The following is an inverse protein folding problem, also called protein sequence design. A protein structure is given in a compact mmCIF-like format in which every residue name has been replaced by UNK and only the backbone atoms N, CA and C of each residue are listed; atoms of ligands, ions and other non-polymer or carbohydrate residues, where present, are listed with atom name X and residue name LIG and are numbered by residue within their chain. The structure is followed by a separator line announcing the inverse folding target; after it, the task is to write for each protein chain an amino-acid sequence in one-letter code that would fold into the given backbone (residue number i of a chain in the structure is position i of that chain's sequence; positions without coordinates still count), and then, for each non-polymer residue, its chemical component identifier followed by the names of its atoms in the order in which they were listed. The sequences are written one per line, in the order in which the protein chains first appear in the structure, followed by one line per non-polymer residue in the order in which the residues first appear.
data_IF_734412418554
#
_entry.id   IF_734412418554
#
_cell.length_a   1.000
_cell.length_b   1.000
_cell.length_c   1.000
_cell.angle_alpha   90.00
_cell.angle_beta   90.00
_cell.angle_gamma   90.00
#
_symmetry.space_group_name_H-M   'P 1'
#
loop_
_entity.id
_entity.type
_entity.pdbx_description
1 polymer ?
#
# COMPACT_ATOMS: atom_id res chain seq x y z
N UNK A 1 -37.81 -30.38 15.58
CA UNK A 1 -37.82 -30.25 14.58
C UNK A 1 -37.11 -28.54 14.98
N UNK A 2 -36.00 -27.58 14.67
CA UNK A 2 -35.77 -27.36 13.17
C UNK A 2 -34.16 -27.67 12.84
N UNK A 3 -34.26 -28.13 11.42
CA UNK A 3 -32.98 -28.26 10.92
C UNK A 3 -32.48 -26.64 10.34
N UNK A 4 -31.33 -26.13 10.51
CA UNK A 4 -30.60 -25.06 10.46
C UNK A 4 -30.06 -25.74 9.22
N UNK A 5 -30.33 -24.89 8.12
CA UNK A 5 -29.24 -24.73 7.10
C UNK A 5 -28.74 -23.80 6.92
N UNK A 6 -27.15 -24.51 7.12
CA UNK A 6 -25.56 -23.70 6.75
C UNK A 6 -25.55 -23.59 5.38
N UNK A 7 -25.76 -22.42 4.47
CA UNK A 7 -24.64 -22.72 2.76
C UNK A 7 -24.53 -21.42 2.36
N UNK A 8 -22.88 -21.65 2.10
CA UNK A 8 -21.44 -21.51 2.31
C UNK A 8 -21.23 -20.64 0.89
N UNK A 9 -20.23 -20.00 1.12
CA UNK A 9 -19.29 -19.63 0.20
C UNK A 9 -19.06 -18.01 -0.09
N UNK A 10 -18.17 -16.85 0.08
CA UNK A 10 -16.48 -17.25 -0.82
C UNK A 10 -15.89 -17.09 0.77
N UNK A 11 -14.30 -17.90 0.11
CA UNK A 11 -13.37 -18.01 0.95
C UNK A 11 -12.41 -16.83 -0.13
N UNK A 12 -11.42 -16.06 1.05
CA UNK A 12 -10.52 -15.39 1.01
C UNK A 12 -9.42 -15.60 1.22
N UNK A 13 -8.20 -16.83 0.89
CA UNK A 13 -7.64 -17.39 1.31
C UNK A 13 -6.27 -16.16 1.11
N UNK A 14 -5.88 -15.77 2.41
CA UNK A 14 -4.43 -15.02 2.49
C UNK A 14 -3.51 -16.04 2.48
N UNK A 15 -2.81 -16.16 1.73
CA UNK A 15 -1.38 -17.43 1.28
C UNK A 15 -0.20 -16.17 1.74
N UNK A 16 0.22 -16.26 2.83
CA UNK A 16 1.32 -16.31 2.94
C UNK A 16 2.77 -16.97 2.42
N UNK A 17 3.51 -16.59 1.38
CA UNK A 17 4.27 -17.60 0.61
C UNK A 17 5.88 -17.54 1.54
N UNK A 18 6.30 -18.58 1.71
CA UNK A 18 7.50 -18.61 2.86
C UNK A 18 8.26 -18.41 1.60
N UNK A 19 9.54 -17.89 1.79
CA UNK A 19 10.75 -17.83 0.47
C UNK A 19 11.45 -19.05 0.69
N UNK A 20 11.14 -20.26 -0.25
CA UNK A 20 12.56 -21.12 -0.71
C UNK A 20 12.25 -21.76 -1.95
N UNK A 21 13.11 -21.78 -3.01
CA UNK A 21 12.73 -22.96 -3.95
C UNK A 21 12.07 -22.71 -5.20
N UNK A 22 13.05 -22.63 -6.70
CA UNK A 22 13.05 -22.68 -7.88
C UNK A 22 12.75 -23.90 -8.26
N UNK A 23 11.23 -24.12 -8.68
CA UNK A 23 10.87 -24.94 -9.37
C UNK A 23 9.96 -24.89 -10.65
N UNK A 24 9.49 -25.08 -11.63
CA UNK A 24 8.63 -25.73 -12.75
C UNK A 24 7.28 -24.63 -13.23
N UNK A 25 7.54 -24.35 -14.39
CA UNK A 25 6.64 -23.68 -15.19
C UNK A 25 5.59 -24.68 -15.12
N UNK A 26 3.80 -24.11 -14.56
CA UNK A 26 2.95 -23.97 -15.18
C UNK A 26 2.21 -22.62 -15.24
N UNK A 27 1.85 -22.10 -15.81
CA UNK A 27 1.15 -20.89 -15.55
C UNK A 27 -0.35 -20.87 -15.91
N UNK A 28 -0.75 -20.45 -14.94
CA UNK A 28 -2.46 -20.49 -14.42
C UNK A 28 -3.13 -19.09 -15.18
N UNK A 29 -3.17 -19.06 -16.46
CA UNK A 29 -3.59 -18.07 -17.64
C UNK A 29 -4.71 -16.84 -17.29
N UNK A 30 -5.38 -17.78 -16.00
CA UNK A 30 -6.69 -16.80 -15.50
C UNK A 30 -5.97 -16.06 -14.32
N UNK A 31 -5.04 -16.08 -13.59
CA UNK A 31 -5.05 -15.34 -12.29
C UNK A 31 -3.92 -14.36 -12.58
N UNK A 32 -3.35 -14.36 -13.43
CA UNK A 32 -2.22 -13.67 -13.77
C UNK A 32 -2.56 -11.63 -14.44
N UNK A 33 -3.76 -12.42 -15.01
CA UNK A 33 -4.63 -10.81 -15.42
C UNK A 33 -4.65 -9.82 -14.38
N UNK A 34 -5.00 -10.44 -12.96
CA UNK A 34 -5.52 -9.08 -11.74
C UNK A 34 -4.35 -8.82 -11.35
N UNK A 35 -3.23 -9.95 -11.22
CA UNK A 35 -1.83 -9.59 -10.88
C UNK A 35 -1.28 -9.07 -11.36
N UNK A 36 -1.15 -8.88 -12.59
CA UNK A 36 -0.59 -8.07 -13.56
C UNK A 36 -0.90 -6.18 -13.20
N UNK A 37 -2.17 -6.34 -12.59
CA UNK A 37 -3.12 -4.96 -12.76
C UNK A 37 -2.38 -4.13 -11.08
N UNK A 38 -1.93 -4.98 -10.24
CA UNK A 38 -0.90 -4.99 -8.95
C UNK A 38 0.02 -4.46 -9.10
N UNK A 39 0.77 -3.48 -8.42
CA UNK A 39 2.22 -3.56 -7.93
C UNK A 39 2.66 -3.51 -6.43
N UNK A 40 3.43 -4.33 -5.89
CA UNK A 40 3.55 -4.86 -4.59
C UNK A 40 4.46 -3.61 -4.21
N UNK A 41 4.01 -3.34 -2.98
CA UNK A 41 4.47 -2.13 -1.96
C UNK A 41 5.02 -2.30 -0.87
N UNK A 42 5.87 -2.55 -0.23
CA UNK A 42 6.03 -2.51 1.45
C UNK A 42 5.50 -1.87 2.31
N UNK A 43 4.89 -2.07 3.52
CA UNK A 43 5.06 -1.39 4.47
C UNK A 43 5.93 -2.16 5.44
N UNK A 44 6.67 -0.70 6.22
CA UNK A 44 7.41 -0.73 7.43
C UNK A 44 7.06 -0.31 8.53
N UNK A 45 6.63 -0.84 9.54
CA UNK A 45 6.57 -0.03 11.01
C UNK A 45 8.09 -0.43 12.12
N UNK A 46 8.42 0.88 12.18
CA UNK A 46 9.44 1.54 12.80
C UNK A 46 8.54 1.86 14.42
N UNK A 47 9.40 1.74 15.51
CA UNK A 47 9.43 2.45 16.94
C UNK A 47 9.67 4.13 16.68
N UNK A 48 10.56 4.11 16.38
CA UNK A 48 11.03 5.62 15.92
C UNK A 48 10.59 6.21 15.19
N UNK A 49 10.20 7.75 15.20
CA UNK A 49 10.03 9.01 13.83
C UNK A 49 11.53 8.32 12.60
N UNK A 50 11.40 7.94 11.64
CA UNK A 50 11.92 8.30 10.17
C UNK A 50 12.08 9.93 9.81
N UNK A 51 13.15 10.34 9.90
CA UNK A 51 13.76 11.34 9.34
C UNK A 51 12.90 12.56 9.71
N UNK A 52 12.59 12.35 11.11
CA UNK A 52 11.22 13.17 12.03
C UNK A 52 10.19 13.57 11.51
N UNK A 53 9.92 12.19 10.59
CA UNK A 53 7.97 12.37 10.22
C UNK A 53 7.63 10.84 10.94
N UNK A 54 6.34 11.30 10.71
CA UNK A 54 5.52 9.85 11.25
C UNK A 54 5.06 8.68 10.03
N UNK A 55 5.15 9.47 8.73
CA UNK A 55 4.92 8.41 8.10
C UNK A 55 5.53 9.20 6.64
N UNK A 56 6.04 8.26 5.73
CA UNK A 56 7.08 8.68 4.92
C UNK A 56 6.76 7.75 3.65
N UNK A 57 6.98 8.20 2.15
CA UNK A 57 6.60 7.26 1.41
C UNK A 57 7.94 7.62 0.66
N UNK A 58 9.26 6.07 0.91
CA UNK A 58 9.99 5.64 -0.29
C UNK A 58 9.76 5.56 -1.47
N UNK A 59 9.73 6.03 -2.63
CA UNK A 59 9.97 6.10 -4.19
C UNK A 59 11.31 5.62 -4.20
N UNK A 60 11.51 4.14 -5.00
CA UNK A 60 12.88 3.50 -4.59
C UNK A 60 12.57 2.85 -6.48
N UNK A 61 13.38 2.34 -7.08
CA UNK A 61 13.66 1.69 -7.58
C UNK A 61 12.94 0.17 -7.63
N UNK A 62 12.37 -0.41 -8.81
CA UNK A 62 11.92 -2.12 -8.43
C UNK A 62 13.40 -3.04 -8.12
N UNK A 63 14.12 -2.93 -8.65
CA UNK A 63 15.55 -3.42 -8.70
C UNK A 63 16.67 -3.34 -6.91
N UNK A 64 15.52 -2.26 -6.76
CA UNK A 64 16.29 -1.45 -5.36
C UNK A 64 15.13 -2.57 -3.78
N UNK A 65 14.02 -3.19 -4.80
CA UNK A 65 13.02 -3.52 -3.60
C UNK A 65 11.65 -2.32 -3.82
N UNK A 66 11.56 -1.63 -4.43
CA UNK A 66 10.33 -0.56 -5.17
C UNK A 66 9.72 0.09 -3.73
N UNK A 67 8.77 0.37 -3.61
CA UNK A 67 8.43 1.79 -3.11
C UNK A 67 8.08 0.94 -1.93
N UNK A 68 8.60 1.74 -0.61
CA UNK A 68 7.91 1.77 0.76
C UNK A 68 7.04 2.64 1.43
N UNK A 69 5.98 2.03 1.94
CA UNK A 69 5.44 2.80 3.03
C UNK A 69 6.20 2.91 4.49
N UNK A 70 6.72 4.02 5.12
CA UNK A 70 7.37 4.09 6.37
C UNK A 70 6.31 4.28 7.24
N UNK A 71 6.26 3.79 8.02
CA UNK A 71 5.38 4.05 9.38
C UNK A 71 6.12 4.29 10.90
N UNK A 72 6.28 5.58 11.06
CA UNK A 72 6.89 5.58 12.36
C UNK A 72 5.72 6.05 14.17
N UNK A 73 6.33 5.07 14.90
CA UNK A 73 5.92 5.50 16.52
C UNK A 73 4.51 4.61 16.81
N UNK A 74 4.36 4.92 17.97
CA UNK A 74 3.37 3.84 17.94
C UNK A 74 1.87 4.65 18.31
N UNK A 75 1.64 5.61 18.02
CA UNK A 75 0.28 6.72 17.45
C UNK A 75 0.11 5.91 15.95
N UNK A 76 0.49 5.21 15.11
CA UNK A 76 -0.01 4.79 13.83
C UNK A 76 -1.20 4.10 13.74
N UNK A 77 -1.91 4.83 13.34
CA UNK A 77 -3.65 4.43 13.14
C UNK A 77 -3.63 3.77 11.61
N UNK A 78 -4.45 3.08 11.43
CA UNK A 78 -5.86 2.47 10.42
C UNK A 78 -6.13 3.48 8.80
N UNK A 79 -6.21 4.56 9.79
CA UNK A 79 -6.10 5.75 8.79
C UNK A 79 -5.17 6.58 8.28
N UNK A 80 -4.47 6.49 9.39
CA UNK A 80 -2.73 7.11 8.41
C UNK A 80 -1.79 6.54 7.33
N UNK A 81 -2.28 4.82 7.82
CA UNK A 81 -2.18 3.83 7.07
C UNK A 81 -2.58 3.87 5.63
N UNK A 82 -4.26 4.08 5.39
CA UNK A 82 -5.12 4.03 4.18
C UNK A 82 -4.38 5.11 3.72
N UNK A 83 -4.68 6.73 4.76
CA UNK A 83 -4.07 7.80 3.58
C UNK A 83 -2.93 7.85 3.21
N UNK A 84 -1.64 6.86 3.58
CA UNK A 84 -0.41 6.98 3.01
C UNK A 84 -0.60 6.21 1.75
N UNK A 85 -1.30 4.87 1.62
CA UNK A 85 -1.58 4.15 0.21
C UNK A 85 -2.33 5.03 -0.92
N UNK A 86 -3.74 5.76 -0.65
CA UNK A 86 -3.74 6.83 -1.34
C UNK A 86 -2.89 7.70 -1.65
N UNK A 87 -2.38 8.08 -1.33
CA UNK A 87 -0.94 9.38 -1.32
C UNK A 87 0.12 8.35 -1.89
N UNK A 88 0.66 7.49 -1.87
CA UNK A 88 1.07 6.69 -2.57
C UNK A 88 0.34 6.54 -3.83
N UNK A 89 -0.46 5.79 -4.46
CA UNK A 89 -1.60 6.17 -5.62
C UNK A 89 -1.60 7.18 -6.27
N UNK A 90 -1.54 8.20 -5.93
CA UNK A 90 -1.50 9.88 -6.10
C UNK A 90 -0.18 9.99 -6.71
N UNK A 91 0.91 9.92 -6.13
CA UNK A 91 2.34 10.13 -6.52
C UNK A 91 2.79 9.10 -7.28
N UNK A 92 2.50 8.20 -7.63
CA UNK A 92 2.69 7.17 -8.74
C UNK A 92 1.56 7.58 -10.12
N UNK A 93 0.82 8.44 -9.59
CA UNK A 93 -0.34 8.67 -11.26
C UNK A 93 0.71 9.61 -11.71
N UNK A 94 0.97 10.90 -10.50
CA UNK A 94 1.83 11.95 -11.12
C UNK A 94 3.16 11.51 -11.50
N UNK A 95 4.00 10.63 -11.10
CA UNK A 95 5.91 10.65 -11.13
C UNK A 95 5.89 8.69 -12.23
N UNK A 96 4.78 8.44 -12.18
CA UNK A 96 4.69 6.39 -12.68
C UNK A 96 4.93 5.57 -11.85
N UNK A 97 4.96 4.96 -11.88
CA UNK A 97 4.81 2.91 -11.38
C UNK A 97 6.10 2.95 -11.26
N UNK A 98 7.43 3.41 -11.76
CA UNK A 98 8.81 3.17 -11.72
C UNK A 98 9.52 4.03 -11.61
N UNK A 99 10.44 4.70 -10.68
CA UNK A 99 11.52 5.96 -10.44
C UNK A 99 13.20 5.23 -10.74
N UNK A 100 13.42 5.96 -11.51
CA UNK A 100 14.87 6.05 -11.77
C UNK A 100 16.01 6.51 -10.58
N UNK A 101 15.69 7.21 -9.95
CA UNK A 101 16.12 7.65 -8.03
C UNK A 101 15.42 7.50 -7.17
N UNK A 102 15.95 7.11 -5.55
CA UNK A 102 15.14 7.06 -4.76
C UNK A 102 14.65 8.69 -3.65
N UNK A 103 13.01 8.41 -3.69
CA UNK A 103 12.85 9.55 -3.19
C UNK A 103 12.02 9.61 -2.03
N UNK A 104 12.15 10.21 -0.85
CA UNK A 104 11.62 10.31 0.11
C UNK A 104 10.75 11.84 0.08
N UNK A 105 8.94 11.26 0.33
CA UNK A 105 8.13 12.11 0.07
C UNK A 105 7.49 11.80 1.88
N UNK A 106 7.39 12.45 2.42
CA UNK A 106 6.43 12.63 3.81
C UNK A 106 5.03 12.84 3.41
N UNK A 107 4.07 12.27 3.65
CA UNK A 107 2.66 12.11 3.73
C UNK A 107 1.86 13.31 4.55
N UNK A 108 1.87 14.10 4.10
CA UNK A 108 0.96 15.54 4.93
C UNK A 108 -0.28 14.93 6.33
N UNK A 109 0.02 15.24 6.72
CA UNK A 109 -0.71 15.11 8.08
C UNK A 109 -1.80 16.15 7.97
N UNK A 110 -3.16 15.69 7.36
CA UNK A 110 -4.48 17.00 7.57
C UNK A 110 -5.27 16.26 8.22
N UNK A 111 -5.15 16.35 9.68
CA UNK A 111 -6.48 16.22 10.55
C UNK A 111 -7.78 16.33 10.34
N UNK A 112 -8.88 15.48 10.66
CA UNK A 112 -10.58 15.54 9.99
C UNK A 112 -10.17 15.76 8.40
N UNK A 113 -9.36 14.84 7.61
CA UNK A 113 -9.50 14.55 6.45
C UNK A 113 -9.84 12.40 6.47
N UNK A 114 -10.79 11.87 6.65
CA UNK A 114 -11.38 10.69 5.97
C UNK A 114 -11.04 10.50 5.22
N UNK A 115 -9.63 9.79 5.07
CA UNK A 115 -9.04 8.87 3.72
C UNK A 115 -10.31 7.97 3.44
N UNK A 116 -10.77 8.15 2.32
CA UNK A 116 -11.84 7.36 1.96
C UNK A 116 -12.49 6.61 2.70
N UNK A 117 -13.20 6.13 3.50
CA UNK A 117 -13.40 5.26 4.20
C UNK A 117 -13.57 3.71 3.96
N UNK A 118 -13.48 3.06 2.69
CA UNK A 118 -13.59 1.82 1.87
C UNK A 118 -12.26 1.40 1.90
N UNK A 119 -11.40 1.91 2.74
CA UNK A 119 -10.09 0.76 3.32
C UNK A 119 -9.94 1.04 4.29
N UNK A 120 -10.17 1.49 5.63
CA UNK A 120 -9.50 1.79 6.60
C UNK A 120 -9.71 0.28 7.40
N UNK A 121 -10.74 -0.57 7.01
CA UNK A 121 -11.00 -1.70 7.81
C UNK A 121 -9.73 -2.86 7.35
N UNK A 122 -9.45 -2.99 5.95
CA UNK A 122 -8.19 -3.42 5.46
C UNK A 122 -7.02 -2.68 6.09
N UNK A 123 -6.57 -1.55 5.77
CA UNK A 123 -5.77 -1.13 6.82
C UNK A 123 -5.53 -1.09 7.88
N UNK A 124 -6.80 -1.58 8.60
CA UNK A 124 -6.69 -2.10 10.12
C UNK A 124 -5.95 -3.45 10.55
N UNK A 125 -6.48 -4.36 9.52
CA UNK A 125 -5.88 -5.65 9.66
C UNK A 125 -4.89 -5.55 9.11
N UNK A 126 -4.24 -5.12 8.01
CA UNK A 126 -2.72 -4.99 7.77
C UNK A 126 -1.66 -4.27 8.66
N UNK A 127 -2.24 -3.22 9.59
CA UNK A 127 -1.34 -2.91 10.91
C UNK A 127 -1.16 -3.95 11.77
N UNK A 128 -2.49 -4.57 12.16
CA UNK A 128 -2.41 -5.82 13.13
C UNK A 128 -1.18 -6.97 12.90
N UNK A 129 -1.41 -7.07 11.85
CA UNK A 129 -0.38 -8.14 11.14
C UNK A 129 1.11 -7.94 10.97
N UNK A 130 1.26 -5.80 10.69
CA UNK A 130 2.70 -5.74 10.80
C UNK A 130 3.31 -5.29 12.23
N UNK A 131 2.22 -5.31 13.15
CA UNK A 131 2.76 -4.66 14.39
C UNK A 131 3.07 -5.98 14.90
N UNK A 132 3.00 -7.60 14.61
CA UNK A 132 3.40 -8.95 14.93
C UNK A 132 4.49 -9.92 13.78
N UNK A 133 4.63 -8.69 13.27
CA UNK A 133 5.50 -8.88 11.90
C UNK A 133 6.93 -9.35 12.69
N UNK A 134 8.02 -10.28 11.86
CA UNK A 134 8.80 -10.41 12.35
C UNK A 134 9.90 -8.90 12.15
N UNK A 135 11.01 -8.63 12.83
CA UNK A 135 12.27 -7.79 12.72
C UNK A 135 13.04 -8.10 11.24
N UNK A 136 13.26 -7.01 10.41
CA UNK A 136 14.11 -7.17 9.44
C UNK A 136 14.71 -5.88 9.38
N UNK A 137 16.09 -5.94 8.79
CA UNK A 137 16.89 -5.07 8.46
C UNK A 137 16.85 -4.31 7.08
N UNK A 138 15.97 -3.10 6.89
CA UNK A 138 16.10 -2.44 5.59
C UNK A 138 16.92 -1.60 5.10
N UNK A 139 17.85 -2.23 4.50
CA UNK A 139 18.89 -0.68 3.84
C UNK A 139 18.42 0.39 3.51
N UNK A 140 18.86 1.57 4.51
CA UNK A 140 18.88 2.88 4.37
C UNK A 140 17.35 3.15 5.67
N UNK A 141 16.97 2.08 6.10
CA UNK A 141 15.73 2.52 7.28
C UNK A 141 16.21 1.76 8.45
N UNK A 142 16.59 0.79 8.43
CA UNK A 142 17.14 0.01 9.59
C UNK A 142 16.22 -1.18 10.20
N UNK A 143 16.34 -1.64 11.62
CA UNK A 143 15.25 -2.33 11.62
C UNK A 143 13.71 -1.68 11.82
N UNK A 144 13.14 -2.86 10.80
CA UNK A 144 11.95 -2.71 10.85
C UNK A 144 10.91 -3.97 10.99
N UNK A 145 10.04 -3.88 11.49
CA UNK A 145 8.58 -4.93 11.24
C UNK A 145 7.77 -4.85 9.51
N UNK A 146 8.31 -5.52 8.65
CA UNK A 146 7.83 -5.41 7.33
C UNK A 146 6.42 -6.26 6.91
N UNK A 147 5.70 -5.80 5.77
CA UNK A 147 4.96 -6.72 5.08
C UNK A 147 4.72 -5.72 3.69
N UNK A 148 4.32 -6.85 2.74
CA UNK A 148 3.59 -6.69 1.30
C UNK A 148 2.39 -6.39 1.29
N UNK A 149 2.07 -5.69 0.81
CA UNK A 149 0.60 -5.05 0.05
C UNK A 149 0.70 -4.95 -1.55
N UNK A 150 -0.38 -5.59 -2.03
CA UNK A 150 -0.42 -4.91 -3.44
C UNK A 150 -1.31 -3.59 -3.95
N UNK A 151 -1.09 -2.67 -4.26
CA UNK A 151 -1.81 -0.90 -4.55
C UNK A 151 -1.71 -0.93 -6.60
N UNK A 152 -2.75 -0.76 -7.13
CA UNK A 152 -3.37 -0.55 -8.14
C UNK A 152 -2.09 -0.30 -9.64
N UNK A 153 -1.45 -0.81 -9.92
CA UNK A 153 -0.70 -0.22 -11.10
C UNK A 153 -1.58 0.95 -11.83
N UNK A 154 -0.65 1.60 -12.66
CA UNK A 154 -1.76 2.39 -14.03
C UNK A 154 -2.72 1.92 -14.81
N UNK A 155 -2.77 0.65 -15.08
CA UNK A 155 -3.91 -0.40 -15.82
C UNK A 155 -4.44 -0.51 -14.95
N UNK A 156 -4.25 -0.62 -13.68
CA UNK A 156 -5.61 -0.95 -12.47
C UNK A 156 -6.38 -0.06 -12.53
N UNK A 157 -5.45 1.36 -11.83
CA UNK A 157 -6.19 2.62 -11.74
C UNK A 157 -7.13 3.16 -12.90
N UNK A 158 -6.54 2.84 -14.17
CA UNK A 158 -7.18 3.10 -15.32
C UNK A 158 -8.75 2.39 -15.33
N UNK A 159 -8.58 1.15 -14.77
CA UNK A 159 -10.14 0.05 -14.78
C UNK A 159 -10.88 0.97 -13.44
N UNK A 160 -10.63 1.17 -12.51
CA UNK A 160 -10.81 1.34 -11.63
C UNK A 160 -11.97 3.18 -11.76
N UNK A 161 -10.96 3.71 -12.74
CA UNK A 161 -11.75 5.33 -13.11
C UNK A 161 -13.01 4.81 -13.97
N UNK A 162 -12.56 3.72 -14.79
CA UNK A 162 -13.63 3.43 -15.88
C UNK A 162 -14.76 2.77 -15.17
N UNK A 163 -14.58 2.32 -14.22
CA UNK A 163 -15.94 1.66 -13.15
C UNK A 163 -16.67 3.11 -12.73
N UNK A 164 -15.78 4.05 -12.30
CA UNK A 164 -16.43 5.04 -11.55
C UNK A 164 -16.20 4.82 -9.64
N UNK A 165 -15.12 3.77 -9.36
CA UNK A 165 -15.02 3.59 -8.35
C UNK A 165 -13.72 4.30 -7.52
N UNK A 166 -12.85 4.98 -8.06
CA UNK A 166 -12.35 6.14 -7.35
C UNK A 166 -11.63 7.45 -8.41
N UNK A 167 -12.04 8.61 -7.73
CA UNK A 167 -11.75 10.21 -8.62
C UNK A 167 -10.25 10.35 -7.71
N UNK A 168 -8.82 9.92 -8.27
CA UNK A 168 -7.47 10.39 -7.25
C UNK A 168 -7.31 11.73 -7.69
N UNK A 169 -8.09 12.50 -8.58
CA UNK A 169 -7.89 13.77 -9.08
C UNK A 169 -8.17 14.71 -7.84
N UNK A 170 -9.11 14.55 -7.22
CA UNK A 170 -9.55 15.48 -5.71
C UNK A 170 -8.45 15.64 -4.63
N UNK A 171 -6.91 15.01 -4.84
CA UNK A 171 -5.78 14.96 -4.26
C UNK A 171 -5.38 16.33 -4.30
N UNK A 172 -5.28 17.00 -5.36
CA UNK A 172 -5.03 18.60 -6.03
C UNK A 172 -5.22 19.40 -4.89
N UNK A 173 -4.63 19.68 -3.89
CA UNK A 173 -4.57 20.79 -2.89
C UNK A 173 -3.86 21.55 -3.76
N UNK A 174 -5.01 22.78 -4.00
CA UNK A 174 -4.58 24.39 -4.52
C UNK A 174 -3.18 24.79 -4.93
N UNK A 175 -3.58 24.74 -6.56
CA UNK A 175 -2.47 25.42 -7.51
C UNK A 175 -3.24 26.91 -6.62
N UNK A 176 -2.12 27.15 -5.86
CA UNK A 176 -2.36 29.16 -5.66
C UNK A 176 -1.69 29.70 -6.76
N UNK A 177 -3.13 30.28 -7.05
CA UNK A 177 -2.74 31.23 -8.70
C UNK A 177 -1.16 31.86 -8.42
N UNK A 178 -0.36 31.83 -9.21
CA UNK A 178 0.82 33.23 -8.94
C UNK A 178 0.10 34.20 -10.44
N UNK A 179 -0.76 34.67 -10.37
CA UNK A 179 -1.25 35.52 -11.49
C UNK A 179 -0.61 37.15 -10.97
N UNK A 180 0.07 37.40 -11.40
CA UNK A 180 0.74 39.07 -11.82
C UNK A 180 0.22 39.87 -11.22
#
# INVERSE_FOLDING_TARGET
MPRILIQACCIATLFAVPANSQEALDAPKHIDTQVAARIPTRIALRSERFQGHEVVVLRRPLNEGGDIIVLSGPSITPKRLAAAAVFLTSVRESMGDDVAKVSMIPVPYTPGVDAMAVDIKAAGRSLTKLRTAAHQDVPRIGSVQMMTIYLPSSTGREALRKRGIVDFSKGRGGRAGLSS
#
